data_IF_689946271541
#
_entry.id   IF_689946271541
#
_cell.length_a   1.000
_cell.length_b   1.000
_cell.length_c   1.000
_cell.angle_alpha   90.00
_cell.angle_beta   90.00
_cell.angle_gamma   90.00
#
_symmetry.space_group_name_H-M   'P 1'
#
loop_
_entity.id
_entity.type
_entity.pdbx_description
1 polymer ?
#
# COMPACT_ATOMS: atom_id res chain seq x y z
N UNK A 1 -16.29 25.79 -41.83
CA UNK A 1 -16.10 26.55 -40.56
C UNK A 1 -15.02 26.18 -40.26
N UNK A 2 -14.00 27.76 -40.17
CA UNK A 2 -12.46 27.71 -39.89
C UNK A 2 -12.65 27.55 -38.34
N UNK A 3 -12.02 26.14 -37.50
CA UNK A 3 -12.53 26.53 -36.93
C UNK A 3 -10.99 27.01 -35.73
N UNK A 4 -11.23 28.02 -35.10
CA UNK A 4 -10.07 29.01 -34.69
C UNK A 4 -9.07 28.11 -33.82
N UNK A 5 -7.95 28.01 -34.19
CA UNK A 5 -6.60 27.23 -33.91
C UNK A 5 -6.18 26.93 -32.00
N UNK A 6 -7.13 28.16 -31.47
CA UNK A 6 -7.12 27.78 -30.16
C UNK A 6 -7.74 26.72 -29.89
N UNK A 7 -8.96 26.24 -30.43
CA UNK A 7 -10.11 24.99 -29.82
C UNK A 7 -9.14 24.42 -29.97
N UNK A 8 -8.26 23.76 -31.14
CA UNK A 8 -7.53 22.32 -31.00
C UNK A 8 -5.95 22.24 -30.90
N UNK A 9 -4.92 23.22 -30.61
CA UNK A 9 -3.67 23.46 -30.20
C UNK A 9 -3.87 23.38 -29.03
N UNK A 10 -2.91 22.38 -28.35
CA UNK A 10 -2.35 22.59 -27.21
C UNK A 10 -1.00 23.64 -26.87
N UNK A 11 -0.34 24.08 -25.78
CA UNK A 11 0.39 24.85 -25.56
C UNK A 11 1.56 24.27 -25.21
N UNK A 12 1.86 22.48 -25.05
CA UNK A 12 2.82 21.77 -24.96
C UNK A 12 2.58 20.32 -25.49
N UNK A 13 3.81 19.95 -26.18
CA UNK A 13 3.44 18.39 -26.78
C UNK A 13 3.04 17.52 -26.17
N UNK A 14 3.58 17.35 -24.58
CA UNK A 14 2.78 16.50 -23.54
C UNK A 14 0.96 16.80 -23.45
N UNK A 15 1.04 17.89 -23.26
CA UNK A 15 -1.01 18.50 -23.53
C UNK A 15 -1.36 17.88 -24.76
N UNK A 16 -0.93 17.99 -25.42
CA UNK A 16 -1.61 17.83 -27.31
C UNK A 16 -1.41 16.20 -27.34
N UNK A 17 -0.41 15.21 -26.70
CA UNK A 17 -0.46 14.14 -26.91
C UNK A 17 -1.15 13.61 -25.95
N UNK A 18 -1.13 13.66 -24.74
CA UNK A 18 -2.25 13.34 -23.54
C UNK A 18 -3.72 13.67 -24.30
N UNK A 19 -4.16 14.66 -24.29
CA UNK A 19 -5.33 15.08 -25.13
C UNK A 19 -5.75 14.35 -25.83
N UNK A 20 -4.94 13.86 -27.57
CA UNK A 20 -5.33 13.50 -28.64
C UNK A 20 -4.71 12.25 -29.18
N UNK A 21 -3.49 11.67 -28.06
CA UNK A 21 -3.16 10.46 -28.05
C UNK A 21 -2.72 9.76 -27.08
N UNK A 22 -3.46 9.94 -25.90
CA UNK A 22 -3.08 9.18 -24.41
C UNK A 22 -2.58 7.95 -24.61
N UNK A 23 -3.85 7.49 -25.59
CA UNK A 23 -3.31 5.54 -25.36
C UNK A 23 -1.57 5.01 -25.81
N UNK A 24 -1.20 6.07 -26.77
CA UNK A 24 0.20 5.87 -26.82
C UNK A 24 0.95 7.27 -26.77
N UNK A 25 1.25 7.50 -25.48
CA UNK A 25 1.54 8.73 -25.11
C UNK A 25 3.12 8.58 -25.04
N UNK A 26 3.96 7.88 -24.73
CA UNK A 26 5.05 7.90 -25.35
C UNK A 26 5.86 8.04 -26.85
N UNK A 27 5.16 7.12 -27.63
CA UNK A 27 5.35 7.18 -28.71
C UNK A 27 4.75 8.25 -29.86
N UNK A 28 4.00 8.98 -29.27
CA UNK A 28 3.71 10.59 -29.42
C UNK A 28 4.60 11.41 -28.65
N UNK A 29 5.15 10.96 -28.04
CA UNK A 29 6.20 12.01 -27.33
C UNK A 29 7.60 11.99 -27.79
N UNK A 30 7.56 10.92 -28.56
CA UNK A 30 8.89 10.20 -29.27
C UNK A 30 9.92 9.89 -28.08
N UNK A 31 9.77 9.29 -26.86
CA UNK A 31 10.25 8.76 -26.29
C UNK A 31 10.01 6.86 -26.12
N UNK A 32 11.22 5.91 -26.22
CA UNK A 32 10.86 4.87 -26.02
C UNK A 32 10.60 4.29 -25.26
N UNK A 33 9.57 2.82 -25.16
CA UNK A 33 9.18 2.14 -24.39
C UNK A 33 8.89 1.77 -23.29
N UNK A 34 10.25 2.35 -22.70
CA UNK A 34 10.73 2.18 -21.09
C UNK A 34 9.65 3.23 -19.76
N UNK A 35 9.08 2.43 -19.07
CA UNK A 35 8.46 3.31 -18.30
C UNK A 35 9.70 4.29 -17.51
N UNK A 36 9.11 5.36 -16.93
CA UNK A 36 10.22 6.44 -16.42
C UNK A 36 10.41 6.04 -14.88
N UNK A 37 11.93 5.18 -14.68
CA UNK A 37 12.35 4.53 -13.81
C UNK A 37 11.96 5.33 -12.44
N UNK A 38 11.72 4.71 -11.13
CA UNK A 38 11.37 4.98 -9.91
C UNK A 38 9.66 5.63 -9.68
N UNK A 39 8.79 5.46 -10.83
CA UNK A 39 7.34 5.57 -11.01
C UNK A 39 6.71 4.57 -10.18
N UNK A 40 5.56 5.05 -9.65
CA UNK A 40 4.98 4.17 -8.51
C UNK A 40 3.13 3.74 -9.36
N UNK A 41 3.19 2.55 -9.60
CA UNK A 41 2.06 1.81 -10.94
C UNK A 41 0.89 1.19 -9.82
N UNK A 42 -0.45 0.93 -10.04
CA UNK A 42 -0.92 0.31 -9.12
C UNK A 42 -1.45 -0.91 -9.66
N UNK A 43 -1.20 -2.30 -9.06
CA UNK A 43 -1.20 -3.51 -9.32
C UNK A 43 -2.97 -4.07 -9.33
N UNK A 44 -3.33 -4.03 -10.60
CA UNK A 44 -4.49 -4.63 -10.69
C UNK A 44 -4.53 -6.31 -10.44
N UNK A 45 -3.03 -6.76 -10.39
CA UNK A 45 -2.81 -8.07 -10.87
C UNK A 45 -3.06 -9.43 -9.20
N UNK A 46 -2.31 -8.21 -8.46
CA UNK A 46 -2.14 -8.91 -7.25
C UNK A 46 -3.69 -8.77 -6.16
N UNK A 47 -3.75 -9.54 -5.49
CA UNK A 47 -4.77 -9.54 -4.57
C UNK A 47 -4.63 -8.42 -3.41
N UNK A 48 -3.93 -8.07 -3.44
CA UNK A 48 -3.21 -7.17 -1.67
C UNK A 48 -3.55 -6.14 -2.13
N UNK A 49 -3.81 -5.60 -3.61
CA UNK A 49 -4.42 -4.38 -3.88
C UNK A 49 -3.53 -2.70 -3.79
N UNK A 50 -2.38 -2.95 -3.85
CA UNK A 50 -0.80 -2.52 -3.70
C UNK A 50 -0.60 -1.37 -4.96
N UNK A 51 0.68 -0.82 -5.11
CA UNK A 51 1.32 -0.08 -5.74
C UNK A 51 2.67 -0.47 -5.68
N UNK A 52 3.25 -0.93 -7.26
CA UNK A 52 4.37 -1.36 -7.34
C UNK A 52 5.36 -0.30 -8.25
N UNK A 53 6.86 -0.52 -7.71
CA UNK A 53 7.82 0.35 -8.38
C UNK A 53 8.82 -0.49 -8.86
N UNK A 54 9.06 -1.62 -9.31
CA UNK A 54 9.77 -3.00 -9.68
C UNK A 54 10.08 -2.87 -11.14
N UNK A 55 9.39 -2.16 -12.48
CA UNK A 55 10.12 -1.96 -13.65
C UNK A 55 9.03 -3.67 -14.25
N UNK A 56 8.25 -3.91 -13.57
CA UNK A 56 7.55 -4.55 -14.34
C UNK A 56 6.47 -3.84 -14.34
N UNK A 57 6.08 -3.21 -14.81
CA UNK A 57 4.78 -2.72 -15.33
C UNK A 57 4.10 -3.23 -16.26
N UNK A 58 2.53 -3.52 -16.66
CA UNK A 58 2.42 -3.50 -17.88
C UNK A 58 2.12 -2.53 -19.09
N UNK A 59 2.67 -3.10 -20.32
CA UNK A 59 3.16 -1.97 -21.33
C UNK A 59 1.88 -0.95 -21.74
N UNK A 60 0.48 -0.78 -21.33
CA UNK A 60 -0.66 0.31 -21.62
C UNK A 60 -0.22 1.37 -20.34
N UNK A 61 0.58 0.70 -19.39
CA UNK A 61 1.28 2.13 -17.84
C UNK A 61 2.27 2.58 -18.32
N UNK A 62 3.18 1.19 -18.79
CA UNK A 62 4.56 1.91 -19.53
C UNK A 62 4.43 3.03 -20.67
N UNK A 63 3.64 3.06 -21.78
CA UNK A 63 3.08 3.58 -22.71
C UNK A 63 2.62 5.02 -22.11
N UNK A 64 1.51 5.43 -21.40
CA UNK A 64 1.28 6.41 -20.84
C UNK A 64 1.64 6.58 -19.23
N UNK A 65 2.95 6.72 -18.99
CA UNK A 65 2.90 7.14 -17.56
C UNK A 65 2.39 8.24 -16.82
N UNK A 66 2.04 9.57 -17.67
CA UNK A 66 1.52 10.52 -16.49
C UNK A 66 -0.44 10.27 -16.11
N UNK A 67 -0.76 9.20 -16.85
CA UNK A 67 -1.87 8.84 -16.34
C UNK A 67 -2.10 7.51 -15.60
N UNK A 68 -1.08 6.80 -15.68
CA UNK A 68 -1.05 5.03 -14.76
C UNK A 68 -0.08 5.26 -13.71
N UNK A 69 0.88 6.47 -13.57
CA UNK A 69 1.92 6.14 -12.62
C UNK A 69 2.00 7.44 -11.43
N UNK A 70 2.74 7.69 -10.17
CA UNK A 70 2.48 8.24 -9.58
C UNK A 70 3.92 8.44 -9.16
N UNK A 71 5.04 9.85 -8.52
CA UNK A 71 5.60 9.79 -7.97
C UNK A 71 6.06 9.07 -6.82
N UNK A 72 4.92 8.56 -5.65
CA UNK A 72 5.07 8.10 -5.07
C UNK A 72 4.16 6.95 -4.04
N UNK A 73 4.71 6.19 -3.94
CA UNK A 73 3.34 4.87 -3.18
C UNK A 73 2.14 5.72 -2.65
N UNK A 74 2.60 6.62 -1.96
CA UNK A 74 1.40 7.11 -1.34
C UNK A 74 0.05 8.42 -2.46
N UNK A 75 0.90 9.00 -3.33
CA UNK A 75 -0.10 9.30 -4.49
C UNK A 75 -0.77 8.48 -5.41
N UNK A 76 0.06 7.22 -5.20
CA UNK A 76 -0.39 5.86 -5.80
C UNK A 76 -1.77 5.29 -5.63
N UNK A 77 -1.29 5.40 -4.16
CA UNK A 77 -2.33 4.49 -3.45
C UNK A 77 -3.88 5.44 -2.81
N UNK A 78 -3.27 6.88 -2.93
CA UNK A 78 -4.23 7.91 -2.93
C UNK A 78 -5.39 7.86 -3.92
N UNK A 79 -4.93 8.07 -5.24
CA UNK A 79 -5.45 7.76 -6.30
C UNK A 79 -6.43 6.88 -6.99
N UNK A 80 -5.88 5.19 -6.50
CA UNK A 80 -6.09 4.76 -7.30
C UNK A 80 -6.99 2.94 -5.85
N UNK A 81 -6.67 3.24 -5.06
CA UNK A 81 -6.64 2.58 -3.65
C UNK A 81 -6.87 3.34 -2.48
N UNK A 82 -7.84 4.45 -2.56
CA UNK A 82 -8.07 5.42 -1.32
C UNK A 82 -8.98 5.08 -0.34
N UNK A 83 -9.64 4.26 -1.20
CA UNK A 83 -10.95 3.10 -0.02
C UNK A 83 -9.91 2.03 0.89
N UNK A 84 -8.62 2.20 0.35
CA UNK A 84 -7.82 1.18 1.20
C UNK A 84 -6.87 1.63 1.28
N UNK A 85 -6.45 2.91 1.88
CA UNK A 85 -5.00 3.79 1.74
C UNK A 85 -4.10 2.74 2.70
N UNK A 86 -4.42 2.75 3.56
CA UNK A 86 -3.48 1.90 4.67
C UNK A 86 -2.80 0.31 3.87
N UNK A 87 -3.77 -0.79 3.51
CA UNK A 87 -4.00 -1.76 2.97
C UNK A 87 -2.96 -1.52 2.13
N UNK A 88 -2.92 -0.51 1.27
CA UNK A 88 -2.07 -0.29 -0.37
C UNK A 88 -0.79 0.22 0.30
N UNK A 89 -0.67 1.09 1.30
CA UNK A 89 0.65 1.28 1.40
C UNK A 89 1.07 0.74 2.10
N UNK A 90 0.87 -0.64 2.65
CA UNK A 90 1.63 -1.74 2.74
C UNK A 90 1.82 -1.01 4.37
N UNK A 91 1.63 0.36 4.81
CA UNK A 91 1.40 0.99 5.99
C UNK A 91 0.32 0.48 7.09
N UNK A 92 0.65 -0.51 7.47
CA UNK A 92 -0.40 -1.10 8.78
C UNK A 92 -0.37 -0.03 9.24
N UNK A 93 -1.62 1.12 9.00
CA UNK A 93 -1.29 2.48 9.47
C UNK A 93 -2.69 2.60 10.53
N UNK A 94 -3.31 1.18 10.32
CA UNK A 94 -4.05 1.19 11.84
C UNK A 94 -3.24 0.13 12.39
N UNK A 95 -1.51 0.52 12.89
CA UNK A 95 -1.04 -0.44 13.93
C UNK A 95 -0.53 0.61 14.53
N UNK A 96 -0.85 1.26 15.60
CA UNK A 96 0.46 1.70 16.86
C UNK A 96 0.60 0.85 17.30
N UNK A 97 0.93 -0.62 17.05
CA UNK A 97 1.11 -1.62 17.28
C UNK A 97 2.21 -2.45 17.11
N UNK A 98 3.26 -1.90 16.51
CA UNK A 98 4.61 -2.67 16.53
C UNK A 98 4.83 -2.52 18.08
N UNK A 99 4.73 -3.75 18.69
CA UNK A 99 4.62 -4.10 20.30
C UNK A 99 3.60 -3.40 21.16
N UNK A 100 2.39 -4.07 20.68
CA UNK A 100 1.04 -4.26 21.72
C UNK A 100 1.48 -5.63 21.35
N UNK A 101 0.07 -6.09 22.55
CA UNK A 101 -0.17 -7.39 23.14
C UNK A 101 -1.28 -7.81 23.34
N UNK A 102 -1.64 -8.86 22.14
CA UNK A 102 -2.99 -9.50 22.18
C UNK A 102 -3.15 -10.84 22.90
N UNK A 103 -3.76 -11.67 23.56
CA UNK A 103 -4.41 -12.83 24.20
C UNK A 103 -4.17 -14.01 22.93
N UNK A 104 -3.61 -14.50 23.05
CA UNK A 104 -3.45 -16.12 22.19
C UNK A 104 -4.25 -17.24 22.71
N UNK A 105 -5.44 -17.49 22.15
CA UNK A 105 -6.53 -18.48 23.10
C UNK A 105 -6.28 -19.84 23.06
N UNK A 106 -5.40 -20.14 21.86
CA UNK A 106 -4.75 -21.90 21.36
C UNK A 106 -3.75 -22.07 23.12
N UNK A 107 -2.46 -21.14 23.46
CA UNK A 107 -1.96 -20.93 24.12
C UNK A 107 -2.31 -20.52 25.68
N UNK A 108 -3.43 -20.05 26.03
CA UNK A 108 -3.68 -18.91 26.63
C UNK A 108 -2.82 -17.60 27.34
N UNK A 109 -1.97 -17.59 26.06
CA UNK A 109 -0.57 -16.46 26.75
C UNK A 109 -0.69 -15.03 25.94
N UNK A 110 -0.48 -14.26 26.29
CA UNK A 110 -0.58 -12.68 25.70
C UNK A 110 0.97 -12.87 24.58
N UNK A 111 0.72 -12.88 23.57
CA UNK A 111 2.00 -12.61 22.37
C UNK A 111 1.95 -11.58 22.31
N UNK A 112 3.20 -10.68 21.58
CA UNK A 112 3.25 -9.41 21.02
C UNK A 112 3.39 -9.15 19.60
N UNK A 113 2.23 -8.57 18.91
CA UNK A 113 2.44 -8.09 17.77
C UNK A 113 3.49 -7.66 16.89
N UNK A 114 4.10 -8.63 16.47
CA UNK A 114 5.35 -8.38 15.61
C UNK A 114 5.46 -9.29 14.27
N UNK A 115 6.62 -8.50 13.25
CA UNK A 115 6.89 -9.55 12.11
C UNK A 115 7.20 -10.79 12.62
N UNK A 116 6.73 -11.82 11.71
CA UNK A 116 7.05 -13.14 12.40
C UNK A 116 8.12 -13.69 12.55
N UNK A 117 8.94 -14.12 13.89
CA UNK A 117 10.01 -14.69 13.55
C UNK A 117 11.11 -13.62 14.89
N UNK A 118 10.46 -12.33 15.66
CA UNK A 118 11.12 -11.80 16.74
C UNK A 118 10.63 -12.10 17.93
N UNK A 119 11.29 -13.43 18.20
CA UNK A 119 11.92 -13.95 19.74
C UNK A 119 10.35 -14.87 20.22
N UNK A 120 10.66 -15.42 21.30
CA UNK A 120 9.74 -16.33 21.82
C UNK A 120 8.19 -15.72 22.55
N UNK A 121 8.15 -14.48 22.61
CA UNK A 121 7.18 -13.79 22.78
C UNK A 121 6.34 -13.59 21.41
N UNK A 122 6.72 -13.80 20.58
CA UNK A 122 5.86 -13.25 18.95
C UNK A 122 4.56 -14.01 18.87
N UNK A 123 3.42 -13.31 18.13
CA UNK A 123 2.57 -14.01 18.29
C UNK A 123 1.98 -13.97 16.44
N UNK A 124 3.15 -13.27 15.62
CA UNK A 124 2.95 -12.60 14.33
C UNK A 124 2.29 -11.60 14.56
N UNK A 125 1.27 -11.21 13.64
CA UNK A 125 0.75 -9.73 12.76
C UNK A 125 -1.13 -10.15 13.85
N UNK A 126 -1.06 -8.89 14.27
CA UNK A 126 -2.08 -9.17 15.02
C UNK A 126 -3.17 -8.93 14.21
N UNK A 127 -4.57 -9.48 14.28
CA UNK A 127 -5.58 -9.63 13.68
C UNK A 127 -6.48 -8.17 14.04
N UNK A 128 -7.31 -8.14 12.98
CA UNK A 128 -7.97 -6.74 13.20
C UNK A 128 -9.39 -6.44 14.47
N UNK A 129 -9.58 -7.68 14.54
CA UNK A 129 -10.55 -8.11 15.37
C UNK A 129 -10.21 -8.24 17.26
N UNK A 130 -8.50 -8.68 17.28
CA UNK A 130 -8.40 -8.55 18.86
C UNK A 130 -7.99 -7.12 19.13
N UNK A 131 -8.39 -7.15 20.68
CA UNK A 131 -8.22 -6.38 21.58
C UNK A 131 -6.77 -6.21 21.88
N UNK A 132 -5.63 -4.82 21.69
CA UNK A 132 -4.35 -4.39 21.76
C UNK A 132 -3.83 -3.79 23.30
N UNK A 133 -2.91 -4.36 24.38
CA UNK A 133 -2.84 -4.15 24.61
C UNK A 133 -1.21 -3.48 24.84
N UNK A 134 -0.81 -2.21 25.64
CA UNK A 134 0.43 -1.19 25.81
C UNK A 134 1.35 -2.41 26.16
N UNK A 135 0.59 -3.58 27.27
CA UNK A 135 1.94 -4.24 27.84
C UNK A 135 1.89 -5.74 28.05
N UNK A 136 2.09 -6.37 28.02
CA UNK A 136 1.66 -7.88 28.42
C UNK A 136 1.12 -8.38 29.69
N UNK A 137 1.26 -7.58 30.62
CA UNK A 137 0.93 -7.21 31.89
C UNK A 137 -0.31 -6.84 31.69
N UNK A 138 -0.38 -5.73 31.29
CA UNK A 138 -2.00 -5.47 31.36
C UNK A 138 -3.28 -6.40 30.06
N UNK A 139 -2.21 -6.99 29.30
CA UNK A 139 -3.10 -8.18 28.59
C UNK A 139 -3.90 -9.52 29.56
N UNK A 140 -2.63 -10.06 30.03
CA UNK A 140 -2.82 -11.21 30.98
C UNK A 140 -3.78 -10.95 31.65
N UNK A 141 -3.63 -9.57 33.23
CA UNK A 141 -4.59 -9.26 33.80
C UNK A 141 -6.59 -9.05 33.43
N UNK A 142 -6.29 -8.68 31.75
CA UNK A 142 -7.70 -8.69 31.59
C UNK A 142 -8.10 -9.64 30.50
N UNK A 143 -7.29 -10.21 30.24
CA UNK A 143 -8.00 -11.52 29.27
C UNK A 143 -7.39 -12.75 29.70
N UNK A 144 -6.56 -12.96 30.72
CA UNK A 144 -6.29 -13.93 32.02
C UNK A 144 -6.24 -13.88 33.08
N UNK A 145 -7.35 -13.43 34.04
CA UNK A 145 -7.32 -13.20 34.89
C UNK A 145 -7.47 -13.75 36.06
N UNK A 146 -7.56 -15.12 35.26
CA UNK A 146 -7.91 -16.62 35.86
C UNK A 146 -6.37 -16.87 36.44
N UNK A 147 -5.51 -16.91 35.64
CA UNK A 147 -4.09 -17.39 35.54
C UNK A 147 -2.80 -16.31 35.09
N UNK A 148 -3.25 -15.09 35.80
CA UNK A 148 -1.94 -13.92 35.17
C UNK A 148 -0.47 -14.65 35.28
N UNK A 149 -0.04 -15.23 36.34
CA UNK A 149 1.38 -15.54 36.14
C UNK A 149 1.87 -16.33 35.32
N UNK A 150 1.16 -17.48 34.49
CA UNK A 150 1.55 -18.22 33.35
C UNK A 150 1.47 -17.47 32.31
N UNK A 151 0.43 -16.52 32.38
CA UNK A 151 0.35 -15.68 31.05
C UNK A 151 1.25 -14.88 30.90
N UNK A 152 2.45 -14.50 31.58
CA UNK A 152 3.86 -13.77 31.98
C UNK A 152 4.60 -14.50 31.42
N UNK A 153 4.69 -15.95 31.02
CA UNK A 153 5.78 -16.39 31.15
C UNK A 153 5.93 -17.17 29.61
N UNK A 154 6.86 -17.54 28.93
CA UNK A 154 6.68 -17.85 27.65
C UNK A 154 6.69 -19.10 27.18
#
# INVERSE_FOLDING_TARGET
>A
MTLAPSTWMEATLEACCSKYYGYMLNACMGTSGDAPSGLWYPDWAGQDGTCKNDGNEPEYMASNPVAWMKPSKEACCEANFGWMLNGCLGSSAIRIAIDKWFIDWDDYKCKRDCAVGTGPSCGGRAESWKELFDTRSACCSTKAAWNPMDCLVD
#
